data_IF_946996683877
#
_entry.id   IF_946996683877
#
_cell.length_a   1.000
_cell.length_b   1.000
_cell.length_c   1.000
_cell.angle_alpha   90.00
_cell.angle_beta   90.00
_cell.angle_gamma   90.00
#
_symmetry.space_group_name_H-M   'P 1'
#
loop_
_entity.id
_entity.type
_entity.pdbx_description
1 polymer ?
#
# COMPACT_ATOMS: atom_id res chain seq x y z
N UNK A 1 4.17 24.23 12.06
CA UNK A 1 5.51 23.39 12.60
C UNK A 1 6.27 22.38 11.51
N UNK A 2 7.23 22.60 10.89
CA UNK A 2 7.48 21.60 10.20
C UNK A 2 8.25 20.28 10.77
N UNK A 3 7.64 19.65 11.08
CA UNK A 3 8.39 18.56 12.10
C UNK A 3 8.42 17.49 11.04
N UNK A 4 7.74 16.67 10.26
CA UNK A 4 7.70 16.23 9.35
C UNK A 4 8.46 16.03 8.24
N UNK A 5 8.72 15.12 7.49
CA UNK A 5 9.23 14.88 5.82
C UNK A 5 8.39 13.58 5.52
N UNK A 6 7.98 14.05 4.00
CA UNK A 6 7.12 13.27 3.16
C UNK A 6 8.33 12.94 2.17
N UNK A 7 8.55 11.71 1.93
CA UNK A 7 9.11 11.13 0.52
C UNK A 7 7.78 10.80 -0.25
N UNK A 8 7.62 11.11 -1.17
CA UNK A 8 6.29 10.50 -2.57
C UNK A 8 6.78 9.66 -3.61
N UNK A 9 6.22 8.41 -3.28
CA UNK A 9 6.93 7.79 -4.27
C UNK A 9 6.05 7.11 -5.55
N UNK A 10 6.31 6.96 -6.51
CA UNK A 10 5.43 6.80 -7.75
C UNK A 10 6.07 5.88 -8.61
N UNK A 11 5.08 4.64 -8.85
CA UNK A 11 5.66 3.53 -10.05
C UNK A 11 4.98 3.13 -10.87
N UNK A 12 5.29 4.55 -11.83
CA UNK A 12 3.96 4.73 -12.71
C UNK A 12 4.33 3.58 -13.92
N UNK A 13 5.10 2.43 -14.11
CA UNK A 13 4.79 1.40 -14.72
C UNK A 13 4.07 0.54 -14.18
N UNK A 14 3.63 0.08 -12.95
CA UNK A 14 2.41 -1.03 -12.36
C UNK A 14 1.14 -0.80 -13.64
N UNK A 15 1.20 -2.16 -13.67
CA UNK A 15 -0.32 -2.54 -14.37
C UNK A 15 -1.15 -2.51 -13.31
N UNK A 16 -2.65 -2.30 -13.22
CA UNK A 16 -3.38 -2.78 -12.82
C UNK A 16 -4.58 -3.08 -13.14
N UNK A 17 -5.35 -3.96 -12.61
CA UNK A 17 -7.11 -3.79 -12.99
C UNK A 17 -7.36 -3.00 -12.96
N UNK A 18 -8.52 -2.38 -13.89
CA UNK A 18 -9.44 -1.13 -13.70
C UNK A 18 -10.26 -1.20 -12.70
N UNK A 19 -10.36 0.16 -12.36
CA UNK A 19 -11.92 0.17 -11.49
C UNK A 19 -13.35 0.06 -11.88
N UNK A 20 -13.83 -1.14 -11.55
CA UNK A 20 -15.44 -0.65 -11.69
C UNK A 20 -16.14 0.69 -11.81
N UNK A 21 -15.67 1.07 -12.66
CA UNK A 21 -16.28 2.39 -13.49
C UNK A 21 -16.83 2.25 -14.51
N UNK A 22 -18.23 2.89 -14.96
CA UNK A 22 -18.39 2.63 -16.88
C UNK A 22 -17.62 2.93 -17.46
N UNK A 23 -16.77 3.89 -17.78
CA UNK A 23 -15.99 4.64 -18.72
C UNK A 23 -14.41 2.99 -18.76
N UNK A 24 -14.13 2.46 -18.01
CA UNK A 24 -13.35 1.28 -17.73
C UNK A 24 -13.31 0.42 -19.40
N UNK A 25 -14.49 0.06 -19.43
CA UNK A 25 -14.94 -1.02 -20.66
C UNK A 25 -14.26 -0.33 -21.90
N UNK A 26 -14.62 1.13 -22.10
CA UNK A 26 -14.71 1.56 -23.42
C UNK A 26 -12.48 1.96 -23.87
N UNK A 27 -11.89 1.85 -22.63
CA UNK A 27 -10.67 2.31 -23.25
C UNK A 27 -10.03 1.45 -23.58
N UNK A 28 -10.00 -0.17 -24.12
CA UNK A 28 -9.36 -0.73 -25.01
C UNK A 28 -9.96 0.06 -26.23
N UNK A 29 -10.77 0.61 -26.45
CA UNK A 29 -11.61 0.68 -28.09
C UNK A 29 -10.36 1.72 -28.53
N UNK A 30 -10.07 2.35 -27.03
CA UNK A 30 -9.51 4.12 -27.56
C UNK A 30 -7.88 3.68 -27.06
N UNK A 31 -7.70 2.09 -27.32
CA UNK A 31 -6.11 2.05 -27.91
C UNK A 31 -5.59 1.93 -26.29
N UNK A 32 -6.29 2.36 -25.13
CA UNK A 32 -5.43 2.46 -23.53
C UNK A 32 -5.65 1.11 -23.07
N UNK A 33 -4.98 0.39 -22.80
CA UNK A 33 -4.87 -1.06 -22.02
C UNK A 33 -5.51 -1.94 -22.27
N UNK A 34 -6.25 -2.92 -21.99
CA UNK A 34 -6.91 -4.47 -22.72
C UNK A 34 -7.85 -4.02 -21.31
N UNK A 35 -8.80 -5.44 -21.92
CA UNK A 35 -10.20 -5.58 -20.93
C UNK A 35 -10.17 -5.20 -19.55
N UNK A 36 -9.54 -5.74 -19.12
CA UNK A 36 -9.70 -5.50 -17.51
C UNK A 36 -8.45 -4.57 -17.16
N UNK A 37 -7.55 -4.13 -18.15
CA UNK A 37 -6.03 -3.45 -17.08
C UNK A 37 -5.47 -2.65 -18.40
N UNK A 38 -5.03 -1.62 -17.13
CA UNK A 38 -4.41 -0.25 -17.73
C UNK A 38 -3.00 -0.15 -17.07
N UNK A 39 -1.92 0.72 -17.49
CA UNK A 39 -0.95 1.20 -16.68
C UNK A 39 -1.25 2.11 -16.50
N UNK A 40 -1.79 2.70 -14.88
CA UNK A 40 -1.89 3.64 -14.14
C UNK A 40 -1.23 3.66 -13.38
N UNK A 41 0.06 2.90 -12.92
CA UNK A 41 1.02 2.98 -12.11
C UNK A 41 0.25 2.80 -10.45
N UNK A 42 1.36 2.52 -9.81
CA UNK A 42 0.88 2.56 -8.35
C UNK A 42 1.73 4.33 -7.38
N UNK A 43 0.92 4.59 -6.67
CA UNK A 43 1.31 5.51 -5.65
C UNK A 43 1.48 5.63 -3.78
N UNK A 44 2.56 5.83 -3.51
CA UNK A 44 2.71 5.40 -2.07
C UNK A 44 3.73 6.66 -1.34
N UNK A 45 3.74 6.60 0.16
CA UNK A 45 4.61 7.75 0.74
C UNK A 45 5.34 7.46 1.74
N UNK A 46 6.17 8.03 2.04
CA UNK A 46 7.51 7.61 3.82
C UNK A 46 7.06 8.89 4.36
N UNK A 47 6.30 8.81 5.61
CA UNK A 47 6.25 9.64 6.35
C UNK A 47 6.90 9.66 7.35
N UNK A 48 7.53 10.68 7.69
CA UNK A 48 9.24 10.72 8.50
C UNK A 48 8.62 11.55 9.61
N UNK A 49 8.88 11.30 10.89
CA UNK A 49 9.11 12.04 11.97
C UNK A 49 10.56 12.73 11.84
N UNK A 50 10.76 14.01 11.85
CA UNK A 50 12.31 14.25 12.01
C UNK A 50 13.09 13.99 13.42
N UNK A 51 12.31 14.28 14.09
CA UNK A 51 13.28 13.26 15.36
C UNK A 51 13.29 11.63 16.12
N UNK A 52 12.81 11.24 15.42
CA UNK A 52 12.95 9.69 15.06
C UNK A 52 13.47 8.86 14.22
N UNK A 53 12.99 9.64 12.89
CA UNK A 53 13.83 9.23 11.57
C UNK A 53 12.88 7.65 11.17
N UNK A 54 11.94 7.49 11.45
CA UNK A 54 11.58 6.09 11.63
C UNK A 54 10.54 6.26 10.30
N UNK A 55 10.53 5.69 9.30
CA UNK A 55 10.15 5.08 8.42
C UNK A 55 8.52 4.46 8.18
N UNK A 56 7.57 5.70 8.22
CA UNK A 56 6.35 5.42 7.93
C UNK A 56 5.91 5.14 6.75
N UNK A 57 5.72 3.86 5.73
CA UNK A 57 5.32 3.70 4.31
C UNK A 57 3.98 3.54 4.42
N UNK A 58 3.02 4.62 3.75
CA UNK A 58 1.97 4.13 3.55
C UNK A 58 1.45 3.78 1.71
N UNK A 59 0.51 3.13 1.56
CA UNK A 59 -0.14 3.05 0.07
C UNK A 59 -1.61 2.79 0.21
N UNK A 60 -2.11 2.62 -0.58
CA UNK A 60 -3.82 2.34 -0.60
C UNK A 60 -4.07 1.68 -1.63
N UNK A 61 -4.69 0.63 -1.74
CA UNK A 61 -4.64 -0.62 -3.09
C UNK A 61 -5.98 -1.67 -2.29
N UNK A 62 -6.28 -2.32 -3.28
CA UNK A 62 -7.44 -3.93 -3.08
C UNK A 62 -6.51 -5.23 -2.75
N UNK A 63 -5.66 -4.69 -1.31
CA UNK A 63 -5.10 -5.62 -0.78
C UNK A 63 -5.64 -6.65 0.61
N UNK A 64 -6.25 -7.62 0.19
CA UNK A 64 -7.14 -9.02 0.95
C UNK A 64 -8.45 -7.97 1.22
N UNK A 65 -8.67 -7.09 0.19
CA UNK A 65 -10.76 -6.57 0.16
C UNK A 65 -11.68 -7.52 -0.29
N UNK A 66 -12.70 -7.27 -0.11
CA UNK A 66 -13.99 -7.37 -0.88
C UNK A 66 -13.58 -6.54 -2.18
N UNK A 67 -14.35 -6.60 -2.89
CA UNK A 67 -14.50 -5.91 -4.14
C UNK A 67 -15.37 -5.04 -3.80
N UNK A 68 -15.83 -3.95 -4.27
CA UNK A 68 -15.09 -3.46 -4.95
C UNK A 68 -14.27 -2.57 -4.29
N UNK A 69 -13.61 -2.86 -2.91
CA UNK A 69 -12.81 -1.70 -1.99
C UNK A 69 -11.44 -1.90 -2.14
N UNK A 70 -10.61 -1.19 -1.47
CA UNK A 70 -9.96 -0.77 -1.05
C UNK A 70 -9.09 -0.35 0.27
N UNK A 71 -7.88 -0.80 0.54
CA UNK A 71 -7.93 -0.34 2.21
C UNK A 71 -6.28 0.57 2.39
N UNK A 72 -5.77 1.09 3.28
CA UNK A 72 -4.28 1.59 3.49
C UNK A 72 -3.91 0.83 3.84
N UNK A 73 -2.87 0.59 4.15
CA UNK A 73 -1.86 -0.05 4.45
C UNK A 73 -0.77 0.51 5.17
N UNK A 74 0.27 0.16 6.29
CA UNK A 74 0.93 0.65 7.08
C UNK A 74 1.44 -0.34 8.03
N UNK A 75 2.88 0.21 8.81
CA UNK A 75 3.12 -1.33 9.81
C UNK A 75 2.40 -1.78 10.27
N UNK A 76 1.53 -0.87 11.41
CA UNK A 76 0.00 -1.73 12.23
C UNK A 76 -0.70 -2.57 11.69
N UNK A 77 -1.06 -2.36 10.20
CA UNK A 77 -1.86 -3.51 9.81
C UNK A 77 -0.97 -4.54 8.98
N UNK A 78 -0.17 -4.21 8.49
CA UNK A 78 1.02 -5.07 8.02
C UNK A 78 2.32 -4.91 8.02
N UNK A 79 2.72 -5.56 9.13
CA UNK A 79 4.03 -5.52 10.04
C UNK A 79 5.32 -6.07 9.10
N UNK A 80 5.41 -6.10 7.53
CA UNK A 80 6.11 -6.55 6.60
C UNK A 80 6.33 -4.91 6.35
N UNK A 81 5.74 -4.02 6.98
CA UNK A 81 5.77 -2.62 6.02
C UNK A 81 7.05 -1.74 7.17
N UNK A 82 7.27 -2.56 8.56
CA UNK A 82 8.25 -2.13 9.42
C UNK A 82 9.46 -2.42 8.98
N UNK A 83 10.27 -1.34 8.09
CA UNK A 83 11.79 -1.40 7.32
C UNK A 83 12.59 -1.54 8.93
N UNK A 84 13.68 -2.45 8.09
CA UNK A 84 14.73 -2.05 9.28
C UNK A 84 15.48 -1.24 8.85
N UNK A 85 15.20 0.04 8.06
CA UNK A 85 16.47 1.23 8.19
C UNK A 85 15.60 2.43 8.43
N UNK A 86 16.12 3.75 8.69
CA UNK A 86 15.98 4.72 9.54
C UNK A 86 16.36 6.15 8.56
N UNK A 87 15.77 6.83 8.57
CA UNK A 87 16.18 8.21 8.31
C UNK A 87 17.15 8.52 9.24
N UNK A 88 18.51 9.31 8.76
CA UNK A 88 19.29 10.28 9.49
C UNK A 88 19.36 11.13 9.04
N UNK A 89 18.82 12.37 9.90
CA UNK A 89 18.24 13.48 9.97
C UNK A 89 19.63 14.35 10.39
N UNK A 90 20.15 15.32 9.63
CA UNK A 90 21.21 16.51 9.92
C UNK A 90 20.44 17.79 9.32
N UNK A 91 20.37 18.61 10.15
CA UNK A 91 20.42 20.27 9.95
C UNK A 91 18.81 20.24 8.92
N UNK A 92 17.62 19.53 8.80
CA UNK A 92 16.51 19.39 8.40
C UNK A 92 16.64 18.56 7.10
N UNK A 93 17.54 17.57 6.72
CA UNK A 93 17.86 16.74 5.38
C UNK A 93 17.88 15.39 5.97
N UNK A 94 17.79 14.76 5.25
CA UNK A 94 18.06 12.75 5.09
C UNK A 94 19.25 12.87 4.41
N UNK A 95 20.38 12.34 5.16
CA UNK A 95 21.74 12.43 4.75
C UNK A 95 22.09 10.81 4.59
N UNK A 96 21.11 10.15 4.30
CA UNK A 96 20.91 8.58 3.70
C UNK A 96 19.65 8.30 2.83
N UNK A 97 19.57 9.40 2.34
CA UNK A 97 18.40 8.96 0.96
C UNK A 97 18.82 8.17 0.12
N UNK A 98 19.88 8.15 -0.35
CA UNK A 98 19.90 7.07 -1.25
C UNK A 98 20.26 5.73 -0.60
N UNK A 99 20.43 5.36 0.72
CA UNK A 99 20.31 4.13 1.12
C UNK A 99 18.84 3.90 1.21
N UNK A 100 17.94 4.35 1.48
CA UNK A 100 16.43 4.72 1.34
C UNK A 100 15.85 4.22 -0.15
N UNK A 101 16.18 5.13 -0.88
CA UNK A 101 15.73 5.19 -2.15
C UNK A 101 15.60 3.82 -3.14
N UNK A 102 17.23 3.59 -2.45
CA UNK A 102 17.62 1.78 -3.02
C UNK A 102 16.64 1.06 -2.58
N UNK A 103 16.46 0.81 -0.87
CA UNK A 103 15.97 0.02 -0.50
C UNK A 103 14.19 -0.04 -0.96
N UNK A 104 14.21 0.77 -1.18
CA UNK A 104 12.58 0.88 -1.56
C UNK A 104 12.29 0.77 -3.05
N UNK A 105 13.12 0.89 -4.28
CA UNK A 105 13.52 0.35 -5.63
C UNK A 105 13.50 -1.04 -5.48
N UNK A 106 13.91 -1.44 -4.84
CA UNK A 106 14.70 -3.18 -4.56
C UNK A 106 13.81 -4.00 -4.04
N UNK A 107 13.00 -3.80 -3.22
CA UNK A 107 11.95 -4.01 -2.94
C UNK A 107 10.35 -4.24 -3.07
N UNK A 108 10.31 -4.86 -4.73
CA UNK A 108 8.63 -5.00 -4.98
C UNK A 108 7.74 -5.27 -4.41
N UNK A 109 8.32 -6.16 -3.84
CA UNK A 109 7.26 -7.47 -3.08
C UNK A 109 6.75 -7.02 -1.84
N UNK A 110 7.34 -5.48 -1.41
CA UNK A 110 6.77 -4.82 0.22
C UNK A 110 5.58 -3.69 -0.33
N UNK A 111 6.30 -2.97 -1.80
CA UNK A 111 5.77 -2.03 -2.28
C UNK A 111 4.61 -1.97 -2.87
N UNK A 112 4.41 -3.60 -3.71
CA UNK A 112 3.49 -3.30 -4.91
C UNK A 112 3.72 -2.63 -6.18
N UNK A 113 4.46 -1.90 -6.33
CA UNK A 113 5.31 -1.03 -7.24
C UNK A 113 6.48 -1.55 -8.29
N UNK A 114 5.89 -1.91 -9.04
CA UNK A 114 6.83 -2.46 -10.36
C UNK A 114 7.56 -1.71 -10.99
N UNK A 115 8.88 -1.79 -11.96
CA UNK A 115 9.11 -0.53 -12.57
C UNK A 115 9.84 0.47 -11.71
N UNK A 116 10.32 1.16 -12.46
CA UNK A 116 11.23 2.41 -12.09
C UNK A 116 10.13 3.12 -11.19
N UNK A 117 11.19 3.01 -9.83
CA UNK A 117 11.37 3.85 -8.96
C UNK A 117 10.58 5.88 -9.16
N UNK A 118 9.89 6.78 -9.16
CA UNK A 118 9.84 7.92 -9.16
C UNK A 118 9.77 8.69 -8.01
N UNK A 119 10.47 9.60 -7.07
CA UNK A 119 10.98 9.90 -5.47
C UNK A 119 11.51 11.37 -5.82
N UNK A 120 10.46 11.84 -4.52
CA UNK A 120 10.77 13.16 -4.09
C UNK A 120 10.39 13.51 -2.69
N UNK A 121 11.51 14.45 -2.35
CA UNK A 121 11.31 14.61 -0.84
C UNK A 121 10.28 15.84 -0.66
N UNK A 122 9.70 16.36 0.49
CA UNK A 122 9.03 17.40 0.58
C UNK A 122 9.18 17.62 2.24
N UNK A 123 9.90 18.37 2.65
CA UNK A 123 10.33 18.76 4.15
C UNK A 123 9.70 20.06 4.52
N UNK A 124 8.46 20.84 3.67
CA UNK A 124 7.71 21.67 4.64
C UNK A 124 6.48 20.67 4.99
N UNK A 125 6.67 19.74 5.88
CA UNK A 125 5.07 18.91 6.41
C UNK A 125 5.22 19.30 8.15
N UNK A 126 3.64 19.22 8.52
CA UNK A 126 3.67 18.63 9.55
C UNK A 126 2.99 17.25 9.64
N UNK A 127 4.07 16.97 10.32
CA UNK A 127 3.91 15.37 10.55
C UNK A 127 2.57 14.63 11.16
N UNK A 128 2.10 15.39 12.31
CA UNK A 128 0.88 15.26 13.18
C UNK A 128 -0.75 15.37 12.19
N UNK A 129 -0.52 16.18 11.05
CA UNK A 129 -1.41 15.97 10.26
C UNK A 129 -1.90 15.67 9.06
N UNK A 130 -0.31 14.87 8.87
CA UNK A 130 -0.59 13.75 8.00
C UNK A 130 -0.26 12.63 8.35
N UNK A 131 -0.16 12.15 9.74
CA UNK A 131 -0.20 11.13 10.20
C UNK A 131 -1.79 10.87 10.86
N UNK A 132 -2.66 11.97 11.32
CA UNK A 132 -4.01 11.65 11.41
C UNK A 132 -4.83 11.93 10.11
N UNK A 133 -4.55 11.88 9.35
CA UNK A 133 -5.38 12.33 7.84
C UNK A 133 -5.40 10.19 7.52
N UNK A 134 -3.60 10.06 7.75
CA UNK A 134 -3.35 8.51 7.22
C UNK A 134 -4.19 7.34 8.39
N UNK A 135 -4.31 8.15 9.07
CA UNK A 135 -5.20 7.14 10.65
C UNK A 135 -6.30 7.03 10.31
N UNK A 136 -7.22 8.45 9.76
CA UNK A 136 -8.43 8.50 9.73
C UNK A 136 -8.57 7.64 8.70
N UNK A 137 -7.82 7.43 7.84
CA UNK A 137 -7.98 6.57 6.41
C UNK A 137 -8.05 5.09 6.56
N UNK A 138 -7.05 4.89 7.50
CA UNK A 138 -7.03 3.65 7.59
C UNK A 138 -8.27 3.03 8.60
N UNK A 139 -8.45 4.05 9.44
CA UNK A 139 -9.55 3.64 10.39
C UNK A 139 -10.48 3.77 9.75
N UNK A 140 -11.11 3.98 8.51
CA UNK A 140 -12.34 3.59 7.48
C UNK A 140 -12.31 2.31 6.92
N UNK A 141 -11.12 1.60 7.17
CA UNK A 141 -11.10 0.30 6.80
C UNK A 141 -11.32 -0.23 5.67
N UNK A 142 -12.23 -0.13 4.70
CA UNK A 142 -12.93 -0.49 3.65
C UNK A 142 -13.14 0.39 3.21
N UNK A 143 -12.58 1.19 2.00
CA UNK A 143 -13.10 2.21 0.67
C UNK A 143 -13.07 1.78 -0.53
N UNK A 144 -14.10 2.11 -1.36
CA UNK A 144 -14.58 1.92 -2.59
C UNK A 144 -13.55 2.75 -3.39
N UNK A 145 -12.43 1.83 -4.24
CA UNK A 145 -11.44 1.82 -4.72
C UNK A 145 -12.10 2.34 -6.51
N UNK A 146 -11.97 3.80 -7.01
CA UNK A 146 -12.13 4.27 -7.81
C UNK A 146 -11.19 5.39 -8.44
N UNK A 147 -11.15 5.58 -9.44
CA UNK A 147 -10.49 6.79 -9.93
C UNK A 147 -11.26 8.80 -10.21
N UNK A 148 -12.61 8.39 -10.27
CA UNK A 148 -13.28 9.35 -10.73
C UNK A 148 -14.71 9.75 -9.75
N UNK A 149 -14.80 8.21 -8.84
CA UNK A 149 -16.25 8.68 -7.99
C UNK A 149 -16.16 9.43 -6.50
N UNK A 150 -16.76 9.96 -6.37
CA UNK A 150 -17.18 11.03 -5.25
C UNK A 150 -16.68 9.75 -4.02
N UNK A 151 -16.03 10.67 -2.83
CA UNK A 151 -15.77 9.36 -1.08
C UNK A 151 -15.14 8.28 -1.83
N UNK A 152 -14.62 7.86 -3.09
CA UNK A 152 -14.01 6.71 -3.12
C UNK A 152 -12.61 7.22 -2.88
N UNK A 153 -11.51 6.23 -2.73
CA UNK A 153 -10.20 5.95 -3.44
C UNK A 153 -9.58 5.37 -4.18
N UNK A 154 -8.14 5.87 -4.58
CA UNK A 154 -7.31 5.62 -5.15
C UNK A 154 -5.94 5.76 -4.50
N UNK A 155 -4.45 4.74 -5.09
CA UNK A 155 -3.29 4.96 -4.64
C UNK A 155 -2.61 6.55 -4.49
N UNK A 156 -3.23 6.94 -5.85
CA UNK A 156 -2.27 8.58 -6.23
C UNK A 156 -3.81 9.21 -5.32
N UNK A 157 -4.90 9.15 -5.25
CA UNK A 157 -5.75 9.77 -4.65
C UNK A 157 -5.47 9.71 -2.94
N UNK A 158 -4.78 9.10 -2.48
CA UNK A 158 -4.86 8.84 -1.17
C UNK A 158 -3.38 9.25 -0.71
N UNK A 159 -2.43 9.60 -1.36
CA UNK A 159 -1.22 10.10 -1.73
C UNK A 159 -1.31 11.98 -1.48
N UNK A 160 -2.23 12.32 -2.87
CA UNK A 160 -2.70 13.55 -2.96
C UNK A 160 -3.15 14.33 -1.57
N UNK A 161 -4.22 13.40 -1.08
CA UNK A 161 -4.75 14.27 -0.23
C UNK A 161 -3.88 13.62 1.35
N UNK A 162 -3.57 12.68 1.55
CA UNK A 162 -2.72 12.95 2.33
C UNK A 162 -1.46 13.95 2.40
N UNK A 163 -0.82 14.41 1.57
CA UNK A 163 0.18 15.56 1.01
C UNK A 163 -0.51 16.81 1.39
N UNK A 164 -1.84 17.04 0.93
CA UNK A 164 -3.11 18.26 1.05
C UNK A 164 -3.15 18.25 2.77
N UNK A 165 -3.10 17.39 3.56
CA UNK A 165 -3.33 17.11 4.81
C UNK A 165 -2.30 17.87 6.12
N UNK A 166 -0.87 17.06 5.18
CA UNK A 166 0.61 17.13 6.27
C UNK A 166 1.15 18.33 5.14
N UNK A 167 1.41 18.89 4.49
CA UNK A 167 1.70 19.62 3.61
C UNK A 167 1.29 21.36 4.05
N UNK A 168 2.81 22.32 4.79
CA UNK A 168 2.71 23.34 5.30
C UNK A 168 2.83 24.69 4.14
N UNK A 169 3.36 24.25 3.02
CA UNK A 169 3.31 25.30 1.74
C UNK A 169 2.17 25.09 1.13
N UNK A 170 1.78 26.52 1.16
CA UNK A 170 -0.10 26.77 0.45
C UNK A 170 0.16 26.92 -1.18
N UNK A 171 0.91 26.92 -1.78
CA UNK A 171 1.19 26.89 -3.29
C UNK A 171 1.31 25.44 -3.53
N UNK A 172 2.30 24.20 -2.53
CA UNK A 172 2.53 22.63 -3.08
C UNK A 172 0.61 22.56 -2.73
N UNK A 173 0.18 23.03 -2.08
CA UNK A 173 -1.43 22.64 -1.51
C UNK A 173 -2.06 23.02 -2.47
N UNK A 174 -1.88 24.03 -3.13
CA UNK A 174 -3.32 24.22 -4.18
C UNK A 174 -3.00 23.81 -5.36
N UNK A 175 -1.61 23.32 -5.80
CA UNK A 175 -1.50 22.72 -6.71
C UNK A 175 -1.93 21.11 -7.19
N UNK A 176 -1.81 20.74 -5.69
CA UNK A 176 -2.50 19.39 -5.29
C UNK A 176 -3.93 19.56 -5.36
N UNK A 177 -4.38 20.58 -5.11
CA UNK A 177 -5.78 20.48 -4.91
C UNK A 177 -5.71 20.59 -6.61
N UNK A 178 -5.44 21.51 -7.35
CA UNK A 178 -6.17 21.54 -8.60
C UNK A 178 -5.32 20.22 -9.66
N UNK A 179 -4.97 19.22 -9.04
CA UNK A 179 -4.66 18.37 -9.60
C UNK A 179 -6.10 17.60 -9.52
N UNK A 180 -6.77 17.53 -8.21
CA UNK A 180 -8.12 16.58 -8.36
C UNK A 180 -9.01 17.00 -9.26
N UNK A 181 -8.59 18.04 -9.85
CA UNK A 181 -10.52 18.35 -10.37
C UNK A 181 -10.35 17.58 -11.86
N UNK A 182 -8.97 16.53 -12.16
CA UNK A 182 -9.36 15.52 -13.01
C UNK A 182 -9.55 13.85 -11.91
N UNK A 183 -8.45 13.79 -12.22
CA UNK A 183 -7.57 12.75 -10.92
C UNK A 183 -6.46 12.56 -11.16
N UNK A 184 -5.72 13.13 -9.41
CA UNK A 184 -4.22 13.17 -9.65
C UNK A 184 -3.48 12.02 -9.90
N UNK A 185 -2.46 12.15 -10.80
CA UNK A 185 -1.66 11.11 -11.56
C UNK A 185 -0.33 10.60 -10.45
N UNK A 186 0.19 9.19 -10.22
CA UNK A 186 1.21 8.56 -9.49
C UNK A 186 2.49 9.77 -9.77
N UNK A 187 3.24 10.12 -10.70
CA UNK A 187 4.60 10.97 -11.25
C UNK A 187 3.88 12.60 -11.08
N UNK A 188 2.56 12.79 -10.82
CA UNK A 188 2.28 14.29 -10.54
C UNK A 188 2.19 14.60 -8.95
N UNK A 189 1.91 13.77 -8.06
CA UNK A 189 2.54 13.60 -6.94
C UNK A 189 3.52 14.34 -6.31
N UNK A 190 4.91 13.13 -6.90
CA UNK A 190 6.15 13.38 -6.71
C UNK A 190 6.78 14.58 -7.45
N UNK A 191 5.89 15.07 -8.17
CA UNK A 191 6.71 16.40 -8.78
C UNK A 191 6.27 18.08 -8.18
N UNK A 192 4.88 17.82 -7.61
CA UNK A 192 4.18 18.90 -7.24
C UNK A 192 4.56 18.74 -6.03
N UNK A 193 4.61 17.66 -5.39
CA UNK A 193 5.55 17.62 -3.44
C UNK A 193 6.70 18.23 -3.22
N UNK A 194 7.35 17.89 -4.48
CA UNK A 194 9.36 18.19 -4.19
C UNK A 194 9.47 19.54 -3.56
N UNK A 195 10.24 19.40 -2.58
CA UNK A 195 10.70 20.78 -2.00
C UNK A 195 12.47 20.58 -2.05
N UNK A 196 13.04 19.91 -2.64
CA UNK A 196 14.37 19.66 -2.95
C UNK A 196 14.73 19.77 -4.53
N UNK A 197 16.02 19.98 -4.83
CA UNK A 197 16.98 20.37 -5.73
C UNK A 197 16.16 19.67 -6.80
N UNK A 198 16.06 18.49 -6.43
CA UNK A 198 15.97 16.76 -7.34
C UNK A 198 14.69 16.13 -6.94
N UNK A 199 14.22 15.89 -8.27
CA UNK A 199 13.51 14.64 -8.46
C UNK A 199 13.71 13.42 -8.83
N UNK A 200 14.18 11.96 -7.74
CA UNK A 200 14.50 11.28 -8.20
C UNK A 200 14.14 9.93 -9.01
N UNK A 201 15.21 9.01 -10.02
CA UNK A 201 14.65 7.96 -10.60
C UNK A 201 15.15 7.38 -10.55
N UNK A 202 14.89 5.95 -10.06
CA UNK A 202 15.47 4.78 -9.32
C UNK A 202 14.93 3.11 -10.26
N UNK A 203 16.03 2.59 -10.39
CA UNK A 203 15.84 1.33 -11.04
C UNK A 203 15.33 0.40 -10.61
N UNK A 204 15.22 -0.81 -10.54
CA UNK A 204 14.96 -2.40 -9.60
C UNK A 204 16.00 -2.48 -9.43
N UNK A 205 17.06 -2.57 -10.00
CA UNK A 205 18.88 -2.68 -9.38
C UNK A 205 18.97 -1.94 -8.55
N UNK A 206 18.28 -0.58 -8.52
CA UNK A 206 18.57 0.73 -7.17
C UNK A 206 19.86 1.89 -7.85
N UNK A 207 19.95 1.49 -9.07
CA UNK A 207 20.44 2.69 -9.70
C UNK A 207 19.84 3.73 -9.72
N UNK A 208 20.73 5.09 -8.99
CA UNK A 208 20.01 6.66 -8.76
C UNK A 208 20.33 7.46 -9.84
N UNK A 209 19.21 8.15 -10.24
CA UNK A 209 19.21 8.91 -11.56
C UNK A 209 18.20 10.08 -11.18
N UNK A 210 18.29 11.46 -12.40
CA UNK A 210 17.49 12.71 -12.45
C UNK A 210 16.11 12.21 -12.70
N UNK A 211 15.22 12.83 -12.73
CA UNK A 211 13.59 12.92 -13.81
C UNK A 211 14.42 14.10 -15.22
N UNK A 212 14.42 13.78 -16.15
CA UNK A 212 14.49 14.71 -16.91
C UNK A 212 13.49 14.58 -17.79
N UNK A 213 12.12 14.23 -17.87
CA UNK A 213 10.96 14.26 -18.42
C UNK A 213 9.98 14.92 -17.64
N UNK A 214 8.50 15.42 -18.71
CA UNK A 214 7.74 15.86 -17.55
C UNK A 214 6.90 15.05 -17.29
N UNK A 215 5.60 15.41 -16.32
CA UNK A 215 4.48 14.30 -16.08
C UNK A 215 4.03 13.95 -16.65
N UNK A 216 3.68 15.56 -17.93
CA UNK A 216 2.78 15.07 -19.29
C UNK A 216 3.37 13.68 -19.87
N UNK A 217 4.33 13.95 -20.51
CA UNK A 217 4.98 13.32 -21.47
C UNK A 217 4.81 11.85 -20.86
N UNK A 218 5.34 11.52 -19.29
CA UNK A 218 5.20 10.38 -19.03
C UNK A 218 4.27 9.71 -19.04
N UNK A 219 2.87 10.58 -18.10
CA UNK A 219 1.43 10.06 -17.80
C UNK A 219 1.13 9.60 -18.92
N UNK A 220 1.06 10.31 -20.63
CA UNK A 220 0.57 10.07 -22.20
C UNK A 220 1.44 9.11 -22.44
N UNK A 221 2.58 8.58 -22.17
CA UNK A 221 3.49 7.34 -22.88
C UNK A 221 3.16 5.94 -22.19
N UNK A 222 2.64 6.00 -20.52
CA UNK A 222 2.59 5.25 -20.01
C UNK A 222 0.73 4.74 -19.79
N UNK A 223 0.27 5.98 -19.95
CA UNK A 223 -1.35 5.88 -20.30
C UNK A 223 -2.09 5.06 -21.72
N UNK A 224 -1.19 5.32 -22.56
CA UNK A 224 -1.42 4.74 -24.11
C UNK A 224 -1.44 3.27 -24.54
N UNK A 225 -0.76 3.15 -23.50
CA UNK A 225 0.16 1.55 -23.33
C UNK A 225 -1.35 0.34 -24.04
N UNK A 226 -0.99 0.17 -24.79
CA UNK A 226 -1.72 -1.24 -25.16
C UNK A 226 -1.80 -2.25 -24.40
N UNK A 227 -0.51 -2.57 -23.72
CA UNK A 227 -0.56 -3.59 -23.31
C UNK A 227 -0.17 -4.62 -23.88
N UNK A 228 0.28 -5.13 -25.23
CA UNK A 228 -0.09 -6.18 -26.12
C UNK A 228 0.63 -7.42 -25.60
N UNK A 229 2.32 -7.25 -24.68
CA UNK A 229 2.70 -8.43 -24.45
C UNK A 229 2.67 -8.36 -22.87
N UNK A 230 1.14 -8.27 -22.12
CA UNK A 230 1.11 -8.48 -20.93
C UNK A 230 -0.06 -9.81 -20.26
N UNK A 231 1.04 -10.29 -20.08
CA UNK A 231 -0.11 -11.78 -19.53
C UNK A 231 -0.70 -11.45 -17.86
N UNK A 232 -1.93 -11.64 -17.47
CA UNK A 232 -2.27 -11.33 -16.36
C UNK A 232 -2.04 -12.71 -15.45
N UNK A 233 -1.39 -12.83 -14.39
CA UNK A 233 -1.12 -13.89 -13.50
C UNK A 233 -1.57 -13.47 -12.42
N UNK A 234 -2.63 -14.89 -11.64
CA UNK A 234 -3.35 -14.36 -10.43
C UNK A 234 -2.91 -15.26 -9.49
N UNK A 235 -1.71 -15.85 -9.68
CA UNK A 235 -0.68 -16.77 -8.92
C UNK A 235 -0.40 -15.31 -7.91
N UNK A 236 -1.18 -15.71 -6.18
CA UNK A 236 -0.41 -15.08 -5.02
C UNK A 236 -1.18 -13.71 -5.16
N UNK A 237 -2.56 -13.51 -5.76
CA UNK A 237 -3.28 -12.60 -5.58
C UNK A 237 -4.51 -12.95 -5.34
N UNK A 238 -5.21 -13.90 -6.55
CA UNK A 238 -6.91 -14.52 -6.62
C UNK A 238 -6.52 -15.35 -6.46
N UNK A 239 -5.38 -16.22 -6.95
CA UNK A 239 -5.48 -17.74 -6.55
C UNK A 239 -4.11 -17.88 -5.95
N UNK A 240 -4.20 -19.03 -5.08
CA UNK A 240 -3.13 -19.42 -4.11
C UNK A 240 -1.87 -19.64 -4.64
N UNK A 241 -0.70 -19.03 -4.04
CA UNK A 241 0.57 -19.55 -4.16
C UNK A 241 1.41 -20.61 -3.38
N UNK A 242 1.47 -21.83 -3.31
CA UNK A 242 1.82 -22.50 -2.89
C UNK A 242 3.35 -22.06 -2.05
N UNK A 243 3.81 -22.74 -0.85
CA UNK A 243 5.34 -22.69 -0.47
C UNK A 243 5.32 -23.27 0.60
N UNK A 244 6.67 -23.62 0.74
CA UNK A 244 6.65 -24.79 2.00
C UNK A 244 6.64 -24.12 3.32
N UNK A 245 6.84 -22.79 3.17
CA UNK A 245 6.93 -21.65 4.80
C UNK A 245 5.62 -21.78 5.49
N UNK A 246 3.97 -21.72 4.62
CA UNK A 246 2.71 -22.35 5.10
C UNK A 246 2.41 -23.90 6.23
N UNK A 247 1.73 -23.46 6.95
CA UNK A 247 1.10 -24.84 7.62
C UNK A 247 0.35 -25.35 6.25
N UNK A 248 0.03 -27.04 6.27
CA UNK A 248 -0.96 -27.90 5.53
C UNK A 248 -2.06 -27.00 5.62
N UNK A 249 -2.84 -26.65 7.06
CA UNK A 249 -3.91 -26.17 7.06
C UNK A 249 -4.11 -25.19 6.99
N UNK A 250 -3.41 -24.42 6.56
CA UNK A 250 -3.37 -22.84 5.97
C UNK A 250 -4.74 -22.19 4.79
N UNK A 251 -4.89 -21.48 5.20
CA UNK A 251 -6.31 -20.81 4.49
C UNK A 251 -5.92 -19.65 3.75
N UNK A 252 -6.14 -19.38 2.36
CA UNK A 252 -5.82 -18.89 1.30
C UNK A 252 -6.78 -17.51 1.37
N UNK A 253 -6.75 -16.23 1.58
CA UNK A 253 -7.52 -15.28 1.64
C UNK A 253 -6.64 -14.13 0.48
N UNK A 254 -7.66 -14.00 -0.38
CA UNK A 254 -7.46 -13.50 -2.01
C UNK A 254 -7.88 -11.80 -2.01
N UNK A 255 -6.88 -11.20 -2.71
CA UNK A 255 -7.75 -9.54 -2.76
C UNK A 255 -6.49 -9.46 -4.24
N UNK A 256 -7.01 -8.63 -5.55
CA UNK A 256 -7.12 -8.41 -6.63
C UNK A 256 -5.59 -7.22 -6.83
N UNK A 257 -4.63 -6.70 -5.37
CA UNK A 257 -3.19 -6.52 -5.01
C UNK A 257 -2.59 -7.72 -4.55
N UNK A 258 -3.09 -8.19 -3.97
CA UNK A 258 -2.37 -9.24 -2.76
C UNK A 258 -3.18 -9.99 -2.21
N UNK A 259 -2.45 -11.46 -1.98
CA UNK A 259 -3.38 -12.65 -1.64
C UNK A 259 -2.55 -13.11 0.21
N UNK A 260 -2.72 -13.40 0.37
CA UNK A 260 -1.90 -14.49 1.72
C UNK A 260 -2.49 -15.72 2.47
N UNK A 261 -1.64 -16.39 2.94
CA UNK A 261 -1.85 -17.66 3.47
C UNK A 261 -2.37 -17.30 5.33
N UNK A 262 -2.92 -17.58 5.92
CA UNK A 262 -3.61 -17.25 7.06
C UNK A 262 -3.36 -18.45 8.41
N UNK A 263 -2.96 -18.96 8.99
CA UNK A 263 -2.75 -18.99 9.53
C UNK A 263 -3.23 -19.65 11.33
N UNK A 264 -4.50 -20.30 11.70
CA UNK A 264 -4.57 -19.86 13.25
C UNK A 264 -4.00 -21.73 13.42
N UNK A 265 -3.42 -21.47 15.10
CA UNK A 265 -2.98 -22.58 15.80
C UNK A 265 -3.57 -22.31 17.18
N UNK A 266 -4.00 -23.64 17.78
CA UNK A 266 -4.29 -23.90 19.03
C UNK A 266 -3.10 -23.45 20.01
N UNK A 267 -3.43 -23.32 21.16
CA UNK A 267 -2.43 -22.93 22.04
C UNK A 267 -3.08 -23.85 23.49
N UNK A 268 -4.25 -24.69 23.41
CA UNK A 268 -4.75 -24.76 24.33
C UNK A 268 -4.90 -23.77 25.68
N UNK A 269 -5.11 -22.87 25.25
CA UNK A 269 -5.41 -21.54 26.16
C UNK A 269 -7.28 -21.49 25.33
N UNK A 270 -8.11 -20.98 26.68
CA UNK A 270 -9.38 -20.81 26.47
C UNK A 270 -9.54 -19.73 25.64
N UNK A 271 -9.05 -18.32 25.56
CA UNK A 271 -9.01 -17.16 25.17
C UNK A 271 -7.78 -16.69 23.98
N UNK A 272 -6.30 -17.50 23.69
CA UNK A 272 -5.04 -17.18 23.23
C UNK A 272 -4.91 -18.22 22.31
N UNK A 273 -4.68 -17.57 20.87
CA UNK A 273 -4.06 -18.12 19.40
C UNK A 273 -3.18 -18.15 19.23
N UNK A 274 -2.54 -18.86 18.26
CA UNK A 274 -1.29 -18.42 17.66
C UNK A 274 -1.66 -18.06 16.55
N UNK A 275 -1.79 -16.82 15.78
CA UNK A 275 -1.68 -16.79 14.47
C UNK A 275 -0.79 -16.49 13.48
N UNK A 276 -0.85 -16.44 11.96
CA UNK A 276 0.19 -16.45 11.24
C UNK A 276 -0.01 -15.86 10.07
N UNK A 277 0.70 -14.85 9.39
CA UNK A 277 0.21 -14.60 8.22
C UNK A 277 1.49 -14.84 7.15
N UNK A 278 1.39 -15.86 6.06
CA UNK A 278 2.72 -15.92 5.06
C UNK A 278 2.45 -15.50 3.42
N UNK A 279 2.85 -14.42 3.36
CA UNK A 279 2.86 -14.03 2.06
C UNK A 279 3.13 -15.12 0.98
N UNK A 280 2.63 -15.02 -0.04
CA UNK A 280 2.88 -15.60 -1.47
C UNK A 280 3.89 -16.24 -1.71
N UNK A 281 5.03 -15.51 -1.34
CA UNK A 281 6.28 -15.73 -1.57
C UNK A 281 7.38 -16.42 -0.26
N UNK A 282 6.47 -16.74 0.41
CA UNK A 282 6.96 -17.26 2.09
C UNK A 282 7.80 -16.75 3.05
N UNK A 283 7.25 -15.35 2.83
CA UNK A 283 7.81 -14.23 3.75
C UNK A 283 6.85 -14.24 5.13
N UNK A 284 7.20 -14.47 6.35
CA UNK A 284 5.95 -14.52 7.21
C UNK A 284 5.77 -12.85 7.43
N UNK A 285 4.39 -12.82 7.49
CA UNK A 285 4.14 -11.27 7.96
C UNK A 285 4.15 -10.84 9.16
N UNK A 286 3.47 -11.99 9.39
CA UNK A 286 3.16 -11.51 11.31
C UNK A 286 3.28 -13.52 11.87
N UNK A 287 3.87 -13.71 12.96
CA UNK A 287 3.53 -14.72 14.14
C UNK A 287 3.79 -14.33 15.33
N UNK A 288 2.72 -14.12 16.19
CA UNK A 288 1.88 -13.68 17.34
C UNK A 288 0.86 -13.94 17.73
N UNK A 289 0.83 -14.02 18.78
CA UNK A 289 -0.51 -14.73 20.01
C UNK A 289 -1.66 -13.30 19.91
N UNK A 290 -2.65 -13.88 19.63
CA UNK A 290 -3.74 -13.39 19.60
C UNK A 290 -4.84 -13.27 20.33
N UNK A 291 -5.77 -12.59 21.21
CA UNK A 291 -7.00 -12.85 22.17
C UNK A 291 -8.21 -12.97 21.61
N UNK A 292 -9.48 -13.51 21.92
CA UNK A 292 -10.58 -13.70 21.15
C UNK A 292 -11.15 -12.90 22.58
N UNK A 293 -12.22 -12.09 22.60
CA UNK A 293 -13.13 -11.67 23.56
C UNK A 293 -14.52 -12.24 23.77
N UNK A 294 -15.31 -12.68 22.25
CA UNK A 294 -16.46 -13.18 22.04
C UNK A 294 -16.01 -15.12 22.79
N UNK A 295 -17.16 -15.47 23.34
CA UNK A 295 -17.56 -16.86 24.11
C UNK A 295 -17.96 -17.70 22.66
N UNK A 296 -17.59 -19.03 22.71
CA UNK A 296 -18.00 -19.66 21.55
C UNK A 296 -17.64 -20.09 20.19
N UNK A 297 -16.17 -19.74 20.05
CA UNK A 297 -15.34 -20.37 19.21
C UNK A 297 -14.62 -20.90 19.89
N UNK A 298 -14.76 -22.85 18.98
CA UNK A 298 -13.95 -24.02 18.98
C UNK A 298 -13.11 -24.27 17.62
N UNK A 299 -11.53 -24.49 17.78
CA UNK A 299 -11.07 -24.74 16.54
C UNK A 299 -11.33 -26.01 16.12
N UNK A 300 -11.45 -26.90 17.15
CA UNK A 300 -11.91 -28.12 16.50
C UNK A 300 -13.25 -28.23 15.34
N UNK A 301 -14.23 -27.00 15.35
CA UNK A 301 -15.35 -27.01 14.53
C UNK A 301 -14.22 -26.36 13.04
N UNK A 302 -14.99 -26.79 12.13
CA UNK A 302 -14.67 -26.19 10.97
C UNK A 302 -14.84 -24.49 10.61
N UNK A 303 -13.99 -23.69 10.10
CA UNK A 303 -14.09 -22.64 10.49
C UNK A 303 -13.66 -21.53 9.25
N UNK A 304 -13.62 -20.40 8.73
CA UNK A 304 -12.94 -19.74 7.72
C UNK A 304 -12.56 -18.41 7.89
N UNK A 305 -11.97 -18.23 7.61
CA UNK A 305 -10.77 -17.26 7.47
C UNK A 305 -12.29 -15.76 6.51
N UNK A 306 -11.96 -14.56 7.06
CA UNK A 306 -12.76 -13.92 6.09
C UNK A 306 -11.95 -12.63 6.02
N UNK A 307 -12.34 -12.05 4.79
CA UNK A 307 -11.73 -10.77 4.34
C UNK A 307 -11.97 -9.12 5.48
N UNK A 308 -11.36 -8.52 5.67
CA UNK A 308 -11.29 -7.58 7.10
C UNK A 308 -10.33 -8.41 8.07
N UNK A 309 -8.87 -8.63 7.65
CA UNK A 309 -8.15 -9.23 8.12
C UNK A 309 -6.64 -9.15 8.09
N UNK A 310 -6.11 -8.75 8.83
CA UNK A 310 -4.69 -8.16 8.83
C UNK A 310 -3.90 -8.54 10.08
N UNK A 311 -2.68 -7.98 9.89
CA UNK A 311 -1.82 -8.04 11.36
C UNK A 311 -1.82 -7.47 12.69
N UNK A 312 -2.82 -6.69 12.90
CA UNK A 312 -2.80 -6.33 13.89
C UNK A 312 -4.36 -6.79 14.54
N UNK A 313 -4.94 -7.45 13.88
CA UNK A 313 -6.20 -8.35 14.25
C UNK A 313 -7.18 -8.83 12.99
N UNK A 314 -7.39 -10.22 12.66
CA UNK A 314 -8.54 -11.08 11.84
C UNK A 314 -9.46 -11.61 12.75
N UNK A 315 -10.48 -12.26 11.33
CA UNK A 315 -11.88 -12.23 11.51
C UNK A 315 -11.82 -13.78 11.48
N UNK A 316 -12.46 -14.72 12.08
CA UNK A 316 -12.78 -16.10 11.68
C UNK A 316 -14.66 -16.42 11.66
N UNK A 317 -15.20 -16.86 10.80
CA UNK A 317 -16.37 -17.29 10.71
C UNK A 317 -17.00 -18.63 11.16
N UNK A 318 -17.54 -18.97 12.21
CA UNK A 318 -17.84 -20.35 12.09
C UNK A 318 -19.43 -20.56 12.54
N UNK A 319 -20.03 -21.18 11.99
CA UNK A 319 -21.77 -21.47 12.49
C UNK A 319 -22.31 -20.42 12.32
N UNK A 320 -22.27 -19.42 11.63
CA UNK A 320 -22.64 -17.81 11.01
C UNK A 320 -22.18 -16.69 11.95
N UNK A 321 -21.31 -17.46 12.68
CA UNK A 321 -20.63 -16.48 13.96
C UNK A 321 -19.24 -15.84 13.54
N UNK A 322 -19.34 -14.51 13.02
CA UNK A 322 -17.96 -14.05 13.08
C UNK A 322 -17.26 -13.75 14.43
N UNK A 323 -16.05 -13.61 14.69
CA UNK A 323 -15.23 -13.73 16.15
C UNK A 323 -13.87 -12.95 15.65
N UNK A 324 -13.83 -12.02 16.37
CA UNK A 324 -12.48 -11.03 16.10
C UNK A 324 -11.65 -11.53 17.01
N UNK A 325 -10.48 -11.81 17.02
CA UNK A 325 -8.80 -11.79 17.47
C UNK A 325 -8.09 -10.44 17.21
N UNK A 326 -7.70 -9.62 18.31
CA UNK A 326 -6.52 -9.14 17.94
C UNK A 326 -5.24 -9.31 18.60
N UNK A 327 -4.56 -8.20 17.96
CA UNK A 327 -2.62 -8.95 18.07
C UNK A 327 -2.51 -8.26 19.93
N UNK A 328 -1.78 -9.51 20.44
CA UNK A 328 -1.74 -9.62 22.06
C UNK A 328 -0.42 -9.05 22.16
N UNK A 329 0.58 -9.86 21.68
CA UNK A 329 1.96 -9.74 21.77
C UNK A 329 2.77 -10.77 20.65
N UNK A 330 4.12 -10.71 20.07
CA UNK A 330 5.05 -11.70 19.26
C UNK A 330 5.12 -13.05 19.60
N UNK A 331 4.86 -13.80 18.88
CA UNK A 331 5.24 -15.16 19.19
C UNK A 331 6.98 -15.11 19.66
N UNK A 332 6.97 -15.36 20.93
CA UNK A 332 8.72 -15.72 21.50
C UNK A 332 9.45 -17.05 20.93
#
# INVERSE_FOLDING_TARGET
MNNGIIITLAYPETIVMVADEWYSHYLRFFGIGKKNYVRAGHAALVLINKKTGILEYHDFGRYITPEPNGRVRGKDTDHELEFPIVAKIENDTIVNLDEILKFLSTHPKLTHGDGTLYASVCNSVNYENARDHITMMQNRHFIRYAAFIKDACNCARFVTDSLIAGVTDKAIVNNLKRSKWFTPSTIGNVVIANTEANVYKVSEEGIISYFESSVSKENRRLFLDKLSNHNPDFVGTLHPKHNNTKHENAQWLSGIAAGAWFELHDLKHDREYRFRRVSPHGHIDVDGIYIINEKGFDMTIDHEFVQYSNCSFFHVKQNGTTFRFDFLRKNE
#
